data_IF_961994004724
#
_entry.id   IF_961994004724
#
_cell.length_a   1.000
_cell.length_b   1.000
_cell.length_c   1.000
_cell.angle_alpha   90.00
_cell.angle_beta   90.00
_cell.angle_gamma   90.00
#
_symmetry.space_group_name_H-M   'P 1'
#
loop_
_entity.id
_entity.type
_entity.pdbx_description
1 polymer ?
#
# COMPACT_ATOMS: atom_id res chain seq x y z
N UNK A 1 50.85 30.08 -7.46
CA UNK A 1 50.18 28.68 -8.33
C UNK A 1 48.93 28.21 -7.39
N UNK A 2 48.05 27.87 -8.17
CA UNK A 2 46.71 27.24 -8.19
C UNK A 2 45.62 28.24 -7.28
N UNK A 3 44.94 28.50 -7.82
CA UNK A 3 43.41 28.47 -8.20
C UNK A 3 43.25 27.95 -9.42
N UNK A 4 42.49 26.97 -10.21
CA UNK A 4 40.97 26.69 -9.33
C UNK A 4 39.84 25.82 -9.41
N UNK A 5 38.45 25.79 -9.01
CA UNK A 5 37.42 25.28 -8.86
C UNK A 5 36.76 25.33 -8.22
N UNK A 6 35.23 26.17 -7.98
CA UNK A 6 34.17 26.08 -9.05
C UNK A 6 33.02 25.03 -8.86
N UNK A 7 32.20 25.19 -7.76
CA UNK A 7 30.94 25.95 -7.63
C UNK A 7 30.25 25.55 -7.09
N UNK A 8 28.81 25.60 -5.89
CA UNK A 8 28.15 25.46 -5.09
C UNK A 8 26.40 24.77 -5.61
N UNK A 9 26.10 23.90 -4.68
CA UNK A 9 24.83 23.92 -4.43
C UNK A 9 23.74 24.10 -5.67
N UNK A 10 22.68 23.16 -5.97
CA UNK A 10 21.34 22.92 -6.39
C UNK A 10 19.89 22.97 -5.69
N UNK A 11 19.68 24.04 -5.37
CA UNK A 11 18.78 24.61 -4.86
C UNK A 11 17.63 24.32 -5.53
N UNK A 12 16.00 23.30 -5.21
CA UNK A 12 15.33 23.47 -6.20
C UNK A 12 14.34 24.53 -6.32
N UNK A 13 13.87 25.54 -6.95
CA UNK A 13 13.73 26.55 -7.10
C UNK A 13 12.22 26.50 -7.03
N UNK A 14 11.21 26.75 -5.89
CA UNK A 14 9.78 27.20 -6.23
C UNK A 14 9.48 28.28 -7.42
N UNK A 15 8.79 27.99 -7.98
CA UNK A 15 8.16 28.87 -9.24
C UNK A 15 7.06 29.51 -8.66
N UNK A 16 7.20 30.57 -8.24
CA UNK A 16 6.33 31.81 -7.89
C UNK A 16 5.72 32.36 -9.42
N UNK A 17 4.62 32.12 -9.73
CA UNK A 17 4.16 33.19 -10.79
C UNK A 17 3.12 33.76 -10.53
N UNK A 18 4.00 34.76 -10.36
CA UNK A 18 3.06 36.24 -10.60
C UNK A 18 2.57 36.59 -11.69
N UNK A 19 1.27 36.87 -11.56
CA UNK A 19 0.51 37.25 -12.89
C UNK A 19 -0.06 38.79 -12.63
N UNK A 20 0.09 39.70 -13.36
CA UNK A 20 -0.22 40.88 -13.32
C UNK A 20 -1.47 41.06 -14.38
N UNK A 21 -2.39 42.04 -13.72
CA UNK A 21 -3.60 41.96 -14.27
C UNK A 21 -3.83 42.51 -15.65
N UNK A 22 -4.95 41.87 -16.47
CA UNK A 22 -5.53 43.09 -17.69
C UNK A 22 -6.94 43.19 -17.64
N UNK A 23 -8.03 44.20 -17.57
CA UNK A 23 -8.97 44.28 -17.22
C UNK A 23 -9.34 43.91 -18.98
N UNK A 24 -10.36 42.98 -19.18
CA UNK A 24 -10.87 42.81 -20.07
C UNK A 24 -12.33 42.32 -20.13
N UNK A 25 -13.56 43.07 -20.31
CA UNK A 25 -14.78 42.55 -20.44
C UNK A 25 -15.03 41.87 -21.24
N UNK A 26 -15.63 40.36 -21.17
CA UNK A 26 -16.00 39.70 -22.26
C UNK A 26 -15.83 38.04 -22.18
N UNK A 27 -16.94 37.79 -21.67
CA UNK A 27 -17.43 36.43 -22.18
C UNK A 27 -16.80 35.19 -21.27
N UNK A 28 -17.49 34.95 -20.12
CA UNK A 28 -17.17 33.47 -19.56
C UNK A 28 -17.05 32.59 -20.24
N UNK A 29 -16.57 31.94 -21.18
CA UNK A 29 -16.43 30.30 -21.45
C UNK A 29 -15.36 29.81 -20.57
N UNK A 30 -16.56 29.17 -20.10
CA UNK A 30 -16.59 27.79 -18.87
C UNK A 30 -15.63 26.63 -19.68
N UNK A 31 -14.33 27.01 -19.53
CA UNK A 31 -13.90 25.48 -20.05
C UNK A 31 -13.73 24.81 -19.43
N UNK A 32 -14.84 23.67 -19.55
CA UNK A 32 -14.61 22.49 -18.18
C UNK A 32 -13.72 21.95 -18.82
N UNK A 33 -12.57 22.01 -17.99
CA UNK A 33 -11.37 20.39 -18.08
C UNK A 33 -11.88 19.65 -17.64
N UNK A 34 -12.12 18.72 -18.28
CA UNK A 34 -13.10 17.44 -18.21
C UNK A 34 -11.89 16.69 -17.88
N UNK A 35 -11.34 16.62 -16.59
CA UNK A 35 -9.96 16.08 -16.02
C UNK A 35 -9.94 14.36 -16.91
N UNK A 36 -9.72 13.85 -18.04
CA UNK A 36 -9.79 12.74 -18.52
C UNK A 36 -9.28 11.96 -17.37
N UNK A 37 -10.26 11.05 -16.69
CA UNK A 37 -10.07 10.07 -15.46
C UNK A 37 -9.31 9.26 -16.80
N UNK A 38 -8.13 9.16 -16.52
CA UNK A 38 -6.99 8.43 -16.79
C UNK A 38 -7.48 6.53 -17.38
N UNK A 39 -7.58 6.27 -17.80
CA UNK A 39 -8.00 4.77 -17.44
C UNK A 39 -7.07 3.81 -16.69
N UNK A 40 -7.48 3.75 -15.67
CA UNK A 40 -7.11 2.75 -14.69
C UNK A 40 -5.78 1.72 -15.06
N UNK A 41 -4.56 2.34 -15.20
CA UNK A 41 -4.15 1.22 -15.86
C UNK A 41 -3.85 -0.44 -14.92
N UNK A 42 -4.11 -1.16 -15.86
CA UNK A 42 -4.50 -2.44 -15.08
C UNK A 42 -2.95 -2.89 -14.64
N UNK A 43 -2.74 -2.34 -13.31
CA UNK A 43 -1.43 -2.85 -12.91
C UNK A 43 -1.16 -4.40 -12.72
N UNK A 44 0.04 -4.94 -13.33
CA UNK A 44 -0.26 -6.28 -13.46
C UNK A 44 0.15 -6.49 -12.24
N UNK A 45 -0.87 -7.98 -11.45
CA UNK A 45 -0.23 -8.54 -10.01
C UNK A 45 0.73 -9.12 -9.77
N UNK A 46 1.18 -8.17 -8.28
CA UNK A 46 2.78 -8.99 -8.30
C UNK A 46 2.62 -10.30 -7.86
N UNK A 47 2.68 -11.60 -8.03
CA UNK A 47 2.62 -12.73 -7.53
C UNK A 47 3.69 -12.77 -6.73
N UNK A 48 3.68 -13.57 -5.38
CA UNK A 48 3.90 -14.44 -4.76
C UNK A 48 3.33 -15.92 -4.18
N UNK A 49 4.72 -16.29 -3.82
CA UNK A 49 4.34 -17.80 -4.00
C UNK A 49 4.80 -18.91 -2.29
N UNK A 50 5.30 -17.69 -1.91
CA UNK A 50 6.72 -17.98 -0.51
C UNK A 50 6.31 -17.21 0.16
N UNK A 51 6.98 -17.03 1.43
CA UNK A 51 6.66 -16.24 3.16
C UNK A 51 7.76 -15.31 2.66
N UNK A 52 8.82 -15.72 1.97
CA UNK A 52 10.18 -14.41 1.97
C UNK A 52 9.76 -13.57 0.95
N UNK A 53 8.96 -14.09 -0.46
CA UNK A 53 8.71 -12.99 -1.65
C UNK A 53 7.35 -12.34 -0.99
N UNK A 54 6.60 -12.73 -0.24
CA UNK A 54 5.12 -11.83 1.03
C UNK A 54 6.03 -10.84 1.35
N UNK A 55 7.57 -11.23 2.16
CA UNK A 55 7.78 -10.01 2.68
C UNK A 55 8.48 -9.14 2.31
N UNK A 56 9.31 -9.28 1.12
CA UNK A 56 9.27 -8.53 0.31
C UNK A 56 8.55 -7.87 -0.48
N UNK A 57 7.26 -8.14 -1.30
CA UNK A 57 6.54 -7.52 -1.59
C UNK A 57 5.76 -6.47 -0.73
N UNK A 58 5.57 -6.98 0.63
CA UNK A 58 4.55 -6.00 1.64
C UNK A 58 5.44 -4.76 2.25
N UNK A 59 7.20 -5.02 1.83
CA UNK A 59 7.71 -3.48 2.40
C UNK A 59 8.12 -3.19 1.07
N UNK A 60 7.81 -3.54 -0.11
CA UNK A 60 8.12 -2.77 -1.09
C UNK A 60 6.62 -1.94 -1.81
N UNK A 61 5.52 -2.61 -1.78
CA UNK A 61 3.89 -2.09 -1.29
C UNK A 61 4.15 -0.43 -1.81
N UNK A 62 3.57 -0.30 -3.13
CA UNK A 62 3.30 1.33 -3.76
C UNK A 62 1.73 1.22 -3.39
N UNK A 63 1.14 2.54 -3.21
CA UNK A 63 -0.14 3.20 -3.56
C UNK A 63 -0.25 2.59 -4.68
N UNK A 64 -1.98 1.45 -4.81
CA UNK A 64 -2.44 1.05 -6.12
C UNK A 64 -1.91 -0.41 -6.74
N UNK A 65 -0.90 -0.89 -5.93
CA UNK A 65 -0.39 -2.06 -6.06
C UNK A 65 -1.03 -3.74 -5.62
N UNK A 66 -0.93 -4.26 -6.34
CA UNK A 66 -1.99 -5.42 -6.16
C UNK A 66 -1.06 -6.65 -5.50
N UNK A 67 -0.70 -7.31 -4.60
CA UNK A 67 0.20 -8.40 -3.92
C UNK A 67 -0.84 -9.54 -4.16
N UNK A 68 -0.78 -10.53 -5.26
CA UNK A 68 -1.84 -11.92 -4.74
C UNK A 68 -0.91 -13.01 -4.75
N UNK A 69 -1.45 -13.40 -3.53
CA UNK A 69 -1.15 -14.90 -3.02
C UNK A 69 -1.31 -16.17 -3.98
N UNK A 70 -0.51 -16.74 -4.13
CA UNK A 70 -0.63 -18.11 -5.03
C UNK A 70 -1.19 -18.94 -3.25
N UNK A 71 -1.74 -20.00 -4.06
CA UNK A 71 -2.19 -21.07 -3.02
C UNK A 71 -0.88 -21.63 -2.37
N UNK A 72 -1.20 -22.29 -0.96
CA UNK A 72 0.01 -22.38 -0.44
C UNK A 72 0.40 -21.62 1.25
N UNK A 73 1.02 -21.99 2.15
CA UNK A 73 1.65 -21.65 3.21
C UNK A 73 2.51 -21.06 3.44
N UNK A 74 2.06 -19.69 4.41
CA UNK A 74 2.89 -18.85 4.62
C UNK A 74 3.76 -18.76 5.61
N UNK A 75 4.26 -19.24 6.36
CA UNK A 75 4.73 -19.18 7.85
C UNK A 75 5.60 -18.58 8.04
N UNK A 76 5.29 -17.64 9.62
CA UNK A 76 5.57 -16.53 10.02
C UNK A 76 4.79 -15.28 10.04
N UNK A 77 5.40 -14.36 10.98
CA UNK A 77 4.71 -13.11 11.47
C UNK A 77 4.80 -12.22 10.13
N UNK A 78 3.81 -11.50 9.79
CA UNK A 78 3.93 -10.61 8.60
C UNK A 78 3.10 -8.75 9.03
N UNK A 79 4.45 -7.97 8.83
CA UNK A 79 3.86 -6.85 8.92
C UNK A 79 4.14 -5.94 7.88
N UNK A 80 2.61 -5.09 7.84
CA UNK A 80 2.66 -3.91 6.84
C UNK A 80 2.50 -2.74 7.22
N UNK A 81 3.68 -1.90 6.71
CA UNK A 81 3.61 -0.47 6.98
C UNK A 81 3.91 0.56 6.29
N UNK A 82 3.26 0.12 5.11
CA UNK A 82 3.46 0.84 3.75
C UNK A 82 1.90 1.22 4.04
N UNK A 83 1.78 2.35 3.30
CA UNK A 83 0.18 2.98 3.23
C UNK A 83 -0.34 3.52 1.56
N UNK A 84 -1.48 3.14 1.73
CA UNK A 84 -2.10 3.59 0.13
C UNK A 84 -2.40 4.67 0.06
N UNK A 85 -3.33 5.61 -0.83
CA UNK A 85 -3.91 6.49 -0.68
C UNK A 85 -5.30 6.66 -1.33
N UNK A 86 -6.15 7.65 -0.93
CA UNK A 86 -7.79 7.20 -0.81
C UNK A 86 -8.24 6.81 -2.16
N UNK A 87 -7.50 7.56 -3.32
CA UNK A 87 -7.23 7.03 -5.14
C UNK A 87 -6.45 5.69 -5.22
N UNK A 88 -5.81 5.18 -4.68
CA UNK A 88 -4.62 4.26 -4.59
C UNK A 88 -4.75 3.35 -3.81
N UNK A 89 -5.35 2.46 -3.45
CA UNK A 89 -5.57 1.38 -2.38
C UNK A 89 -4.05 0.08 -2.38
N UNK A 90 -3.39 0.12 -1.11
CA UNK A 90 -2.92 -1.29 -2.06
C UNK A 90 -3.86 -2.49 -1.34
N UNK A 91 -3.50 -3.79 -2.11
CA UNK A 91 -4.11 -5.05 -2.04
C UNK A 91 -3.29 -6.21 -1.99
N UNK A 92 -3.90 -7.11 -0.77
CA UNK A 92 -3.27 -8.01 -0.41
C UNK A 92 -4.39 -9.09 -0.75
N UNK A 93 -4.27 -10.09 -1.69
CA UNK A 93 -5.49 -10.84 -1.90
C UNK A 93 -5.08 -12.39 -2.48
N UNK A 94 -5.79 -13.27 -2.15
CA UNK A 94 -5.45 -14.42 -2.95
C UNK A 94 -6.69 -15.51 -2.85
N UNK A 95 -6.90 -16.54 -2.80
CA UNK A 95 -7.87 -18.01 -2.34
C UNK A 95 -7.92 -18.16 -0.73
N UNK A 96 -8.83 -18.88 -0.52
CA UNK A 96 -8.76 -18.92 1.23
C UNK A 96 -7.44 -20.30 1.40
N UNK A 97 -7.23 -20.90 0.57
CA UNK A 97 -5.91 -22.07 0.37
C UNK A 97 -4.62 -21.25 0.65
N UNK A 98 -4.45 -19.82 0.44
CA UNK A 98 -3.24 -19.03 0.64
C UNK A 98 -3.18 -18.86 2.17
N UNK A 99 -2.59 -19.57 3.18
CA UNK A 99 -2.86 -19.75 4.53
C UNK A 99 -1.28 -19.04 4.95
N UNK A 100 -1.80 -17.73 5.67
CA UNK A 100 -0.91 -17.37 6.61
C UNK A 100 -0.72 -17.69 7.63
N UNK A 101 0.92 -18.29 8.11
CA UNK A 101 0.53 -19.48 9.74
C UNK A 101 1.28 -19.19 10.45
N UNK A 102 0.94 -18.28 11.76
CA UNK A 102 1.93 -17.68 13.08
C UNK A 102 1.85 -18.96 13.98
N UNK A 103 3.09 -18.74 14.13
CA UNK A 103 3.77 -19.84 15.77
C UNK A 103 3.22 -19.07 16.88
N UNK A 104 3.43 -17.63 16.95
CA UNK A 104 2.76 -16.93 17.96
C UNK A 104 3.02 -15.74 17.54
N UNK A 105 2.38 -14.23 18.39
CA UNK A 105 2.43 -13.15 18.33
C UNK A 105 1.25 -12.62 17.18
N UNK A 106 1.19 -11.99 16.26
CA UNK A 106 0.00 -12.23 14.79
C UNK A 106 0.04 -12.97 13.75
N UNK A 107 -0.55 -12.92 12.97
CA UNK A 107 -0.48 -13.58 11.87
C UNK A 107 -0.44 -12.64 10.65
N UNK A 108 -0.79 -11.51 11.01
CA UNK A 108 -0.62 -10.30 10.03
C UNK A 108 -1.09 -8.93 11.00
N UNK A 109 0.02 -7.90 10.45
CA UNK A 109 -0.20 -6.86 11.80
C UNK A 109 -0.14 -5.56 10.59
N UNK A 110 -1.11 -4.66 10.73
CA UNK A 110 -1.23 -3.90 10.36
C UNK A 110 -0.68 -2.42 11.12
N UNK A 111 0.44 -1.92 11.08
CA UNK A 111 1.15 -0.82 11.66
C UNK A 111 1.16 0.73 10.94
N UNK A 112 0.18 1.45 11.37
CA UNK A 112 0.03 2.48 10.31
C UNK A 112 0.19 2.54 9.08
N UNK A 113 -0.45 0.94 8.64
CA UNK A 113 -0.58 1.21 7.20
C UNK A 113 -2.06 1.20 6.76
N UNK A 114 -2.35 2.72 6.41
CA UNK A 114 -3.68 3.13 6.21
C UNK A 114 -3.85 2.66 4.25
N UNK A 115 -5.13 2.55 4.23
CA UNK A 115 -6.08 2.41 2.86
C UNK A 115 -5.17 1.33 2.29
N UNK A 116 -5.37 -0.14 2.66
CA UNK A 116 -5.40 -1.30 2.86
C UNK A 116 -6.91 -1.97 2.72
N UNK A 117 -6.43 -3.29 1.72
CA UNK A 117 -7.62 -3.79 1.17
C UNK A 117 -7.48 -5.27 1.36
N UNK A 118 -7.46 -6.42 2.39
CA UNK A 118 -7.42 -7.43 2.43
C UNK A 118 -7.95 -8.16 1.96
N UNK A 119 -7.81 -8.99 1.38
CA UNK A 119 -9.16 -10.34 0.46
C UNK A 119 -8.95 -11.28 0.50
N UNK A 120 -9.50 -12.30 0.52
CA UNK A 120 -9.97 -13.76 0.66
C UNK A 120 -8.69 -14.76 1.13
N UNK A 121 -7.85 -14.47 2.11
CA UNK A 121 -6.46 -15.17 2.22
C UNK A 121 -7.37 -15.90 3.94
N UNK A 122 -6.34 -16.64 3.88
CA UNK A 122 -6.73 -17.36 5.17
C UNK A 122 -5.85 -16.70 6.28
N UNK A 123 -5.79 -17.07 7.95
CA UNK A 123 -4.77 -16.47 8.60
C UNK A 123 -5.14 -17.77 10.11
N UNK A 124 -4.00 -17.73 9.98
CA UNK A 124 -3.96 -19.21 11.20
C UNK A 124 -3.22 -18.92 12.18
N UNK A 125 -3.04 -19.54 13.67
CA UNK A 125 -2.27 -19.77 14.97
C UNK A 125 -2.14 -18.10 15.05
N UNK A 126 -0.93 -17.85 15.86
CA UNK A 126 -0.71 -16.72 16.92
C UNK A 126 -1.59 -16.59 18.14
N UNK A 127 -1.16 -15.83 18.66
CA UNK A 127 -2.30 -15.32 19.71
C UNK A 127 -3.25 -14.80 19.78
N UNK A 128 -2.97 -13.76 17.98
CA UNK A 128 -3.27 -12.82 17.00
C UNK A 128 -3.48 -13.04 15.68
N UNK A 129 -4.78 -12.87 15.24
CA UNK A 129 -4.86 -13.10 13.85
C UNK A 129 -4.81 -12.11 12.99
N UNK A 130 -4.66 -11.08 12.85
CA UNK A 130 -5.28 -9.62 12.19
C UNK A 130 -4.69 -8.62 13.53
N UNK A 131 -4.04 -7.56 13.44
CA UNK A 131 -3.98 -6.55 14.08
C UNK A 131 -3.79 -5.35 13.38
N UNK A 132 -4.49 -4.64 13.67
CA UNK A 132 -4.85 -3.37 13.22
C UNK A 132 -4.48 -2.36 14.15
N UNK A 133 -3.57 -1.67 13.78
CA UNK A 133 -2.46 -0.41 14.64
C UNK A 133 -2.34 1.31 13.82
N UNK A 134 -2.89 1.99 15.08
CA UNK A 134 -3.09 3.04 13.58
C UNK A 134 -2.76 3.44 12.16
N UNK A 135 -4.06 2.62 11.83
CA UNK A 135 -4.29 2.86 10.70
C UNK A 135 -5.64 2.84 9.63
N UNK A 136 -5.78 3.26 9.43
CA UNK A 136 -7.04 3.96 8.83
C UNK A 136 -7.79 3.49 7.60
N UNK A 137 -8.83 3.54 7.44
CA UNK A 137 -9.41 3.33 5.65
C UNK A 137 -8.99 1.70 5.61
N UNK A 138 -8.68 0.67 6.50
CA UNK A 138 -8.64 -0.94 5.96
C UNK A 138 -9.84 -1.25 5.82
N UNK A 139 -9.84 -2.19 4.58
CA UNK A 139 -11.01 -2.97 4.28
C UNK A 139 -10.67 -4.64 4.62
N UNK A 140 -11.37 -5.22 5.50
CA UNK A 140 -10.89 -6.91 5.38
C UNK A 140 -12.29 -7.40 4.82
N UNK A 141 -11.93 -8.21 4.03
CA UNK A 141 -13.36 -8.71 3.26
C UNK A 141 -12.77 -10.12 3.01
N UNK A 142 -13.98 -11.39 3.35
CA UNK A 142 -13.64 -12.65 2.89
C UNK A 142 -12.29 -13.63 3.44
N UNK A 143 -11.87 -12.86 4.60
CA UNK A 143 -10.54 -13.17 5.35
C UNK A 143 -11.41 -14.37 6.65
N UNK A 144 -10.80 -15.35 6.21
CA UNK A 144 -10.63 -16.84 7.49
C UNK A 144 -9.61 -16.58 8.24
N UNK A 145 -10.18 -16.36 9.60
CA UNK A 145 -9.18 -16.25 10.88
C UNK A 145 -9.33 -17.32 11.94
N UNK A 146 -8.43 -18.07 12.33
CA UNK A 146 -8.30 -19.02 13.22
C UNK A 146 -6.92 -19.20 14.48
N UNK A 147 -7.18 -18.35 15.60
CA UNK A 147 -6.20 -18.35 16.83
C UNK A 147 -5.68 -19.62 17.22
N UNK A 148 -4.68 -19.43 17.64
CA UNK A 148 -4.31 -20.43 18.59
C UNK A 148 -4.73 -20.44 19.84
N UNK A 149 -5.79 -21.46 20.25
CA UNK A 149 -6.71 -21.27 21.78
C UNK A 149 -5.33 -21.78 22.91
N UNK A 150 -4.99 -21.06 23.88
CA UNK A 150 -4.11 -21.64 25.50
C UNK A 150 -5.43 -22.90 26.06
N UNK A 151 -4.07 -24.11 26.00
CA UNK A 151 -4.90 -24.56 26.86
C UNK A 151 -5.00 -26.16 26.52
N UNK A 152 -4.80 -26.49 25.06
CA UNK A 152 -5.30 -28.06 24.91
C UNK A 152 -3.48 -28.09 23.70
N UNK A 153 -3.12 -29.11 24.13
CA UNK A 153 -1.90 -29.66 23.55
C UNK A 153 -2.62 -31.46 23.32
#
# INVERSE_FOLDING_TARGET
MHSPGRTPARLRTFVTASAAGLIATGGLIAAGTTAREAPAATAVPISVNDADGLRKALARARPGDTIRLADGRYRGSFEITASGTSGSRITLTGSPKAVLTASGGYGLRLNGASYWTVRGITVRGGREGIRIDAARNVTVDSVSVSVRRPGHT
#
